data_IF_236391888955
#
_entry.id   IF_236391888955
#
_cell.length_a   1.000
_cell.length_b   1.000
_cell.length_c   1.000
_cell.angle_alpha   90.00
_cell.angle_beta   90.00
_cell.angle_gamma   90.00
#
_symmetry.space_group_name_H-M   'P 1'
#
loop_
_entity.id
_entity.type
_entity.pdbx_description
1 polymer ?
#
# COMPACT_ATOMS: atom_id res chain seq x y z
N UNK A 1 -8.90 -20.30 24.83
CA UNK A 1 -8.42 -20.30 23.43
C UNK A 1 -7.82 -18.94 23.07
N UNK A 2 -6.60 -19.22 21.86
CA UNK A 2 -6.12 -17.86 21.70
C UNK A 2 -7.32 -16.80 21.19
N UNK A 3 -7.77 -15.55 20.53
CA UNK A 3 -9.06 -14.60 20.27
C UNK A 3 -8.28 -14.66 19.00
N UNK A 4 -9.25 -15.39 17.70
CA UNK A 4 -9.05 -15.41 16.11
C UNK A 4 -8.81 -14.31 15.84
N UNK A 5 -8.21 -13.49 15.08
CA UNK A 5 -8.00 -12.44 14.08
C UNK A 5 -7.92 -12.97 12.22
N UNK A 6 -9.26 -12.17 11.71
CA UNK A 6 -9.18 -12.89 10.37
C UNK A 6 -8.53 -11.54 9.66
N UNK A 7 -7.58 -11.41 9.05
CA UNK A 7 -6.10 -10.21 8.19
C UNK A 7 -6.46 -10.56 6.56
N UNK A 8 -7.56 -9.81 6.20
CA UNK A 8 -7.99 -9.66 4.66
C UNK A 8 -6.32 -9.05 3.79
N UNK A 9 -6.00 -9.89 2.88
CA UNK A 9 -4.57 -9.36 2.04
C UNK A 9 -4.98 -8.87 0.61
N UNK A 10 -4.40 -9.73 -0.20
CA UNK A 10 -5.14 -9.34 -1.33
C UNK A 10 -4.85 -10.43 -2.35
N UNK A 11 -4.74 -10.70 -3.89
CA UNK A 11 -3.87 -11.55 -4.70
C UNK A 11 -2.19 -11.98 -4.46
N UNK A 12 -2.14 -12.89 -4.59
CA UNK A 12 -0.90 -13.76 -4.52
C UNK A 12 -0.09 -13.14 -5.53
N UNK A 13 1.66 -12.73 -5.21
CA UNK A 13 2.59 -12.37 -5.73
C UNK A 13 2.68 -10.41 -5.34
N UNK A 14 1.63 -10.18 -4.93
CA UNK A 14 1.49 -8.72 -4.12
C UNK A 14 2.10 -8.31 -2.87
N UNK A 15 2.23 -7.07 -2.38
CA UNK A 15 2.83 -6.46 -1.44
C UNK A 15 1.97 -6.49 -0.64
N UNK A 16 0.35 -7.17 -0.43
CA UNK A 16 -0.13 -7.38 1.20
C UNK A 16 0.03 -8.52 1.09
N UNK A 17 0.38 -9.63 0.17
CA UNK A 17 0.32 -11.04 1.16
C UNK A 17 1.41 -11.15 1.96
N UNK A 18 2.30 -10.56 1.65
CA UNK A 18 3.74 -10.82 2.05
C UNK A 18 3.96 -9.71 3.08
N UNK A 19 3.33 -8.73 3.00
CA UNK A 19 3.10 -7.84 4.34
C UNK A 19 2.32 -8.75 5.56
N UNK A 20 1.12 -9.35 4.78
CA UNK A 20 0.28 -9.57 5.84
C UNK A 20 1.12 -11.23 6.27
N UNK A 21 1.66 -11.83 5.62
CA UNK A 21 1.78 -13.03 6.70
C UNK A 21 3.22 -13.16 7.67
N UNK A 22 3.43 -11.65 6.88
CA UNK A 22 4.96 -11.29 8.12
C UNK A 22 4.80 -10.62 9.22
N UNK A 23 3.73 -9.82 9.06
CA UNK A 23 2.80 -8.97 10.35
C UNK A 23 1.93 -10.08 11.11
N UNK A 24 1.11 -11.21 10.43
CA UNK A 24 0.75 -12.21 11.24
C UNK A 24 1.44 -12.94 11.88
N UNK A 25 2.37 -12.91 11.62
CA UNK A 25 3.65 -13.86 12.02
C UNK A 25 4.52 -13.41 13.26
N UNK A 26 4.72 -11.89 12.79
CA UNK A 26 5.83 -11.35 14.17
C UNK A 26 4.25 -11.07 15.53
N UNK A 27 3.10 -10.92 14.83
CA UNK A 27 2.30 -11.00 16.08
C UNK A 27 1.83 -11.43 17.21
N UNK A 28 1.37 -12.85 16.10
CA UNK A 28 1.19 -14.39 16.86
C UNK A 28 2.67 -14.79 17.95
N UNK A 29 3.98 -14.67 17.55
CA UNK A 29 5.20 -14.87 18.44
C UNK A 29 4.89 -13.48 19.37
N UNK A 30 4.31 -13.05 19.31
CA UNK A 30 4.67 -11.65 20.49
C UNK A 30 3.56 -12.04 21.46
N UNK A 31 2.26 -11.92 20.57
CA UNK A 31 1.13 -12.28 22.11
C UNK A 31 0.29 -13.51 21.56
N UNK A 32 0.97 -14.67 22.50
CA UNK A 32 0.30 -15.51 22.28
C UNK A 32 -1.22 -15.73 22.38
N UNK A 33 -1.75 -15.22 22.85
CA UNK A 33 -3.46 -14.56 23.36
C UNK A 33 -4.01 -14.16 22.00
N UNK A 34 -3.17 -13.95 20.79
CA UNK A 34 -3.98 -13.68 19.63
C UNK A 34 -3.68 -15.20 18.12
N UNK A 35 -4.26 -14.86 17.75
CA UNK A 35 -4.15 -16.12 16.80
C UNK A 35 -4.40 -15.33 15.60
N UNK A 36 -3.74 -14.69 14.44
CA UNK A 36 -3.83 -13.77 13.32
C UNK A 36 -3.55 -14.93 12.21
N UNK A 37 -4.78 -14.86 11.27
CA UNK A 37 -4.59 -16.07 10.22
C UNK A 37 -5.03 -14.87 9.04
N UNK A 38 -4.19 -15.04 7.84
CA UNK A 38 -4.34 -14.15 6.68
C UNK A 38 -5.47 -14.90 5.46
N UNK A 39 -6.02 -13.83 4.63
CA UNK A 39 -6.66 -14.43 3.61
C UNK A 39 -6.61 -13.58 2.38
N UNK A 40 -6.50 -14.10 1.41
CA UNK A 40 -6.22 -13.62 0.44
C UNK A 40 -7.92 -12.93 -0.29
N UNK A 41 -7.53 -12.01 -0.64
CA UNK A 41 -9.05 -11.33 -1.43
C UNK A 41 -8.08 -10.67 -2.96
N UNK A 42 -9.39 -10.19 -3.37
CA UNK A 42 -8.69 -9.43 -4.57
C UNK A 42 -8.21 -7.97 -4.23
N UNK A 43 -8.28 -7.83 -2.93
CA UNK A 43 -7.67 -6.01 -2.78
C UNK A 43 -8.65 -4.88 -1.84
N UNK A 44 -7.74 -4.20 -2.10
CA UNK A 44 -8.57 -2.68 -1.09
C UNK A 44 -9.57 -2.76 -1.09
N UNK A 45 -10.47 -3.10 -2.38
CA UNK A 45 -11.77 -2.40 -2.49
C UNK A 45 -12.78 -3.50 -2.41
N UNK A 46 -12.07 -5.08 -2.12
CA UNK A 46 -12.96 -5.77 -1.85
C UNK A 46 -12.54 -5.78 0.08
N UNK A 47 -11.33 -5.80 0.34
CA UNK A 47 -11.56 -5.34 1.65
C UNK A 47 -12.25 -4.36 2.27
N UNK A 48 -12.54 -3.38 1.88
CA UNK A 48 -12.95 -2.42 2.65
C UNK A 48 -14.23 -2.90 3.12
N UNK A 49 -15.29 -3.81 1.65
CA UNK A 49 -16.30 -4.39 1.64
C UNK A 49 -16.74 -5.59 2.23
N UNK A 50 -15.78 -6.32 2.74
CA UNK A 50 -15.72 -7.24 3.73
C UNK A 50 -15.88 -6.92 4.99
N UNK A 51 -14.58 -5.61 5.44
CA UNK A 51 -14.65 -5.22 6.65
C UNK A 51 -16.18 -4.62 6.85
N UNK A 52 -16.84 -4.27 6.35
CA UNK A 52 -17.68 -3.35 6.20
C UNK A 52 -19.05 -4.19 6.46
N UNK A 53 -19.10 -5.68 5.99
CA UNK A 53 -19.83 -6.66 6.53
C UNK A 53 -19.71 -7.39 7.36
N UNK A 54 -18.78 -7.27 8.35
CA UNK A 54 -17.97 -8.11 9.37
C UNK A 54 -17.50 -9.29 8.97
N UNK A 55 -17.69 -9.40 7.48
CA UNK A 55 -17.02 -10.62 7.19
C UNK A 55 -14.92 -10.53 7.11
N UNK A 56 -14.42 -9.67 7.38
CA UNK A 56 -13.23 -9.51 7.91
C UNK A 56 -12.95 -9.03 9.45
N UNK A 57 -11.91 -9.23 10.06
CA UNK A 57 -11.62 -8.53 11.78
C UNK A 57 -11.13 -7.25 10.88
N UNK A 58 -9.88 -7.44 10.45
CA UNK A 58 -9.07 -6.72 9.69
C UNK A 58 -8.57 -6.88 7.92
N UNK A 59 -8.09 -5.63 8.09
CA UNK A 59 -7.88 -5.91 6.17
C UNK A 59 -6.79 -4.80 5.73
N UNK A 60 -5.89 -5.29 4.94
CA UNK A 60 -4.62 -4.38 4.09
C UNK A 60 -5.51 -3.51 2.95
N UNK A 61 -5.33 -2.27 3.53
CA UNK A 61 -5.95 -1.17 2.87
C UNK A 61 -4.96 -0.55 2.16
N UNK A 62 -4.80 0.08 0.61
CA UNK A 62 -3.92 1.08 0.56
C UNK A 62 -4.68 2.19 0.60
N UNK A 63 -3.77 3.68 0.69
CA UNK A 63 -4.42 4.85 1.12
C UNK A 63 -5.82 5.82 0.01
N UNK A 64 -5.42 5.31 -1.11
CA UNK A 64 -6.46 6.01 -1.87
C UNK A 64 -7.68 5.20 -1.71
N UNK A 65 -7.78 3.64 -1.93
CA UNK A 65 -9.38 3.38 -1.20
C UNK A 65 -9.37 3.70 0.21
N UNK A 66 -8.66 3.94 1.15
CA UNK A 66 -9.18 4.67 2.02
C UNK A 66 -9.44 5.66 2.47
N UNK A 67 -9.06 6.61 1.79
CA UNK A 67 -8.98 8.13 1.41
C UNK A 67 -10.50 8.48 0.90
N UNK A 68 -10.94 7.48 -0.23
CA UNK A 68 -12.19 7.28 -0.79
C UNK A 68 -13.13 6.75 -0.08
N UNK A 69 -13.27 6.07 0.80
CA UNK A 69 -13.83 5.38 1.90
C UNK A 69 -13.73 6.35 3.02
N UNK A 70 -13.43 6.85 3.62
CA UNK A 70 -13.89 7.98 4.72
C UNK A 70 -13.93 9.10 4.05
N UNK A 71 -13.75 9.42 2.77
CA UNK A 71 -14.48 10.66 2.43
C UNK A 71 -15.67 10.83 1.35
N UNK A 72 -16.30 9.44 1.45
CA UNK A 72 -17.31 9.04 0.97
C UNK A 72 -17.11 9.42 -0.75
N UNK A 73 -16.45 9.54 -1.02
CA UNK A 73 -16.26 9.10 -2.36
C UNK A 73 -17.01 8.42 -3.60
N UNK A 74 -18.08 8.73 -4.09
CA UNK A 74 -18.43 7.22 -5.08
C UNK A 74 -19.11 6.63 -4.40
N UNK A 75 -19.11 6.77 -3.05
CA UNK A 75 -20.02 5.69 -2.35
C UNK A 75 -20.04 6.64 -0.69
N UNK A 76 -21.05 6.20 0.64
CA UNK A 76 -21.34 6.43 1.58
C UNK A 76 -19.98 6.51 2.49
N UNK A 77 -19.42 7.26 3.10
CA UNK A 77 -18.85 7.53 4.13
C UNK A 77 -18.35 6.05 4.60
N UNK A 78 -17.40 5.59 5.18
CA UNK A 78 -16.87 4.55 6.24
C UNK A 78 -16.94 5.39 7.40
N UNK A 79 -17.49 4.20 8.69
CA UNK A 79 -17.11 4.43 9.93
C UNK A 79 -15.73 2.97 9.95
N UNK A 80 -15.23 2.70 8.95
CA UNK A 80 -13.87 1.80 9.72
C UNK A 80 -12.89 2.46 10.71
N UNK A 81 -12.13 1.59 11.42
CA UNK A 81 -11.15 2.15 11.90
C UNK A 81 -9.81 1.61 11.31
N UNK A 82 -8.88 2.85 12.15
CA UNK A 82 -7.46 2.88 11.63
C UNK A 82 -6.40 1.73 12.53
N UNK A 83 -5.92 0.92 12.29
CA UNK A 83 -5.17 0.09 13.66
C UNK A 83 -3.64 0.15 13.42
N UNK A 84 -3.46 0.02 12.18
CA UNK A 84 -1.64 0.41 11.83
C UNK A 84 -1.79 1.49 10.64
N UNK A 85 -0.86 2.13 10.36
CA UNK A 85 -0.32 2.44 9.17
C UNK A 85 0.67 1.82 8.92
N UNK A 86 1.18 1.20 7.74
CA UNK A 86 2.06 -0.14 7.34
C UNK A 86 2.88 0.25 6.97
N UNK A 87 2.99 0.97 5.56
CA UNK A 87 4.09 1.56 5.16
C UNK A 87 3.41 2.71 3.82
N UNK A 88 4.48 3.33 3.65
CA UNK A 88 4.39 4.31 2.77
C UNK A 88 4.35 3.50 0.88
N UNK A 89 3.49 4.33 0.68
CA UNK A 89 3.47 3.27 -1.05
C UNK A 89 3.58 4.70 -2.19
N UNK A 90 4.94 5.31 -2.70
CA UNK A 90 6.00 5.53 -3.61
C UNK A 90 4.92 4.83 -5.00
N UNK A 91 4.13 5.86 -6.40
CA UNK A 91 3.86 5.75 -7.40
C UNK A 91 5.31 5.50 -8.07
N UNK A 92 5.43 4.17 -8.95
CA UNK A 92 6.48 4.19 -9.88
C UNK A 92 6.57 3.20 -11.22
N UNK A 93 6.87 3.86 -12.32
CA UNK A 93 7.06 2.72 -13.69
C UNK A 93 7.60 1.75 -13.44
N UNK A 94 7.90 0.67 -13.83
CA UNK A 94 9.03 -0.29 -14.17
C UNK A 94 8.85 -0.98 -15.33
N UNK A 95 9.89 -0.49 -16.18
CA UNK A 95 10.27 -0.75 -17.75
C UNK A 95 11.13 -1.81 -17.90
N UNK A 96 12.14 -2.39 -19.02
CA UNK A 96 12.80 -3.44 -19.25
C UNK A 96 13.63 -2.27 -19.40
N UNK A 97 15.20 -3.57 -19.30
CA UNK A 97 16.27 -2.22 -19.38
C UNK A 97 16.73 -2.03 -20.94
N UNK A 98 16.42 -2.08 -22.26
CA UNK A 98 16.09 -1.84 -22.98
C UNK A 98 15.13 -0.67 -23.45
N UNK A 99 14.43 -0.25 -22.57
CA UNK A 99 13.55 0.67 -23.11
C UNK A 99 14.08 2.22 -22.80
N UNK A 100 13.24 2.69 -24.18
CA UNK A 100 14.12 4.20 -24.59
C UNK A 100 12.99 5.10 -23.48
N UNK A 101 12.32 4.38 -23.18
CA UNK A 101 11.26 5.78 -22.03
C UNK A 101 12.16 5.97 -20.61
N UNK A 102 11.99 7.60 -20.26
CA UNK A 102 12.65 8.30 -19.58
C UNK A 102 11.40 9.04 -18.59
N UNK A 103 10.15 9.21 -18.82
CA UNK A 103 9.45 9.89 -18.12
C UNK A 103 8.05 9.03 -18.34
N UNK A 104 6.78 9.75 -17.90
CA UNK A 104 5.74 9.03 -17.85
C UNK A 104 5.18 9.57 -19.12
N UNK A 105 5.48 10.43 -19.66
CA UNK A 105 5.27 10.79 -20.73
C UNK A 105 5.77 10.34 -22.45
N UNK A 106 7.18 9.77 -22.24
CA UNK A 106 7.35 8.79 -22.98
C UNK A 106 6.57 6.89 -23.20
N UNK A 107 5.49 7.16 -21.81
CA UNK A 107 4.78 5.91 -22.13
C UNK A 107 3.39 6.42 -22.32
N UNK A 108 2.90 7.29 -22.91
CA UNK A 108 1.56 7.89 -23.87
C UNK A 108 1.75 6.72 -25.20
N UNK A 109 0.36 6.22 -25.23
CA UNK A 109 -0.14 5.29 -26.26
C UNK A 109 0.87 4.30 -26.25
N UNK A 110 1.56 3.58 -25.07
CA UNK A 110 1.60 2.35 -24.81
C UNK A 110 0.88 0.56 -24.06
N UNK A 111 1.13 -0.37 -24.39
CA UNK A 111 0.40 -1.15 -23.34
C UNK A 111 1.26 -0.90 -21.73
N UNK A 112 0.37 -0.65 -20.73
CA UNK A 112 0.28 -0.72 -19.70
C UNK A 112 -0.19 -1.42 -19.03
N UNK A 113 0.56 -2.09 -17.47
CA UNK A 113 -0.03 -3.22 -16.82
C UNK A 113 -0.07 -2.31 -15.36
N UNK A 114 -1.04 -2.12 -15.78
CA UNK A 114 -1.75 -0.81 -13.94
C UNK A 114 -2.17 -1.74 -12.69
N UNK A 115 -1.98 -2.92 -12.29
CA UNK A 115 -2.46 -4.18 -11.78
C UNK A 115 -3.57 -4.52 -11.51
N UNK A 116 -4.11 -5.28 -10.46
CA UNK A 116 -5.18 -5.89 -10.59
C UNK A 116 -6.73 -5.06 -10.15
N UNK A 117 -7.72 -5.22 -10.82
CA UNK A 117 -9.13 -4.08 -10.79
C UNK A 117 -9.42 -3.51 -9.63
N UNK A 118 -8.99 -4.60 -8.71
CA UNK A 118 -9.36 -3.87 -6.97
C UNK A 118 -8.28 -3.32 -6.33
N UNK A 119 -7.25 -3.42 -6.79
CA UNK A 119 -5.81 -2.76 -6.00
C UNK A 119 -6.09 -1.49 -5.92
N UNK A 120 -5.34 -0.93 -4.56
CA UNK A 120 -5.03 0.10 -4.67
C UNK A 120 -4.26 1.11 -5.26
N UNK A 121 -3.42 -0.04 -5.73
CA UNK A 121 -2.34 0.31 -7.02
C UNK A 121 -2.63 0.77 -8.02
N UNK A 122 -3.70 0.23 -8.63
CA UNK A 122 -4.32 0.50 -9.96
C UNK A 122 -4.94 1.89 -9.73
N UNK A 123 -5.91 2.30 -8.27
CA UNK A 123 -6.39 3.60 -8.02
C UNK A 123 -5.31 4.95 -7.77
N UNK A 124 -4.33 4.59 -7.04
CA UNK A 124 -3.10 5.46 -7.17
C UNK A 124 -3.16 5.96 -8.75
N UNK A 125 -2.25 4.76 -9.09
CA UNK A 125 -2.09 5.24 -10.95
C UNK A 125 -3.17 5.95 -11.78
N UNK A 126 -4.70 5.77 -11.37
CA UNK A 126 -5.52 6.84 -11.62
C UNK A 126 -5.00 8.37 -11.17
N UNK A 127 -4.68 8.27 -10.05
CA UNK A 127 -4.60 9.77 -9.77
C UNK A 127 -3.78 10.22 -9.43
N UNK A 128 -2.63 9.52 -10.03
CA UNK A 128 -1.17 10.23 -10.31
C UNK A 128 -1.58 10.49 -12.12
N UNK A 129 -2.24 9.76 -12.73
CA UNK A 129 -2.17 10.19 -14.01
C UNK A 129 -3.04 11.60 -14.61
N UNK A 130 -4.37 11.21 -13.40
CA UNK A 130 -5.46 12.49 -13.23
C UNK A 130 -4.68 14.54 -13.16
N UNK A 131 -3.61 13.86 -11.92
CA UNK A 131 -2.92 15.06 -12.13
C UNK A 131 -1.58 15.47 -13.08
N UNK A 132 -1.59 14.49 -13.32
CA UNK A 132 -0.55 14.86 -14.68
C UNK A 132 -1.55 15.31 -16.26
N UNK A 133 -2.92 14.98 -16.10
CA UNK A 133 -3.34 15.91 -17.21
C UNK A 133 -3.68 14.63 -18.17
N UNK A 134 -3.34 13.42 -18.09
CA UNK A 134 -3.52 11.83 -18.50
C UNK A 134 -4.93 11.13 -18.21
N UNK A 135 -5.60 10.31 -19.13
CA UNK A 135 -6.51 9.36 -18.76
C UNK A 135 -5.62 7.92 -18.73
N UNK A 136 -5.45 6.92 -17.73
CA UNK A 136 -4.74 6.00 -17.90
C UNK A 136 -6.00 5.03 -18.89
N UNK A 137 -7.20 5.29 -19.03
CA UNK A 137 -7.93 4.37 -20.12
C UNK A 137 -7.98 5.08 -21.57
N UNK A 138 -7.63 5.95 -21.86
CA UNK A 138 -7.39 6.66 -23.16
C UNK A 138 -6.32 7.44 -24.02
N UNK A 139 -5.52 7.52 -22.65
CA UNK A 139 -3.84 8.17 -23.26
C UNK A 139 -2.97 6.80 -23.18
N UNK A 140 -3.43 5.73 -22.57
CA UNK A 140 -2.89 4.52 -22.64
C UNK A 140 -3.09 3.10 -23.07
N UNK A 141 -2.46 2.37 -23.74
CA UNK A 141 -3.22 0.89 -23.88
C UNK A 141 -3.67 -0.23 -22.71
N UNK A 142 -4.20 0.42 -22.09
CA UNK A 142 -4.57 -0.42 -20.23
C UNK A 142 -4.68 -2.04 -20.03
N UNK A 143 -4.13 -2.57 -19.27
CA UNK A 143 -3.77 -3.85 -19.26
C UNK A 143 -3.96 -3.55 -18.13
N UNK A 144 -5.13 -4.79 -17.43
CA UNK A 144 -5.30 -4.95 -15.78
C UNK A 144 -5.17 -6.60 -15.39
N UNK A 145 -4.15 -6.79 -14.90
CA UNK A 145 -3.68 -8.33 -14.32
C UNK A 145 -5.35 -8.99 -13.75
N UNK A 146 -4.82 -10.75 -14.00
CA UNK A 146 -5.44 -11.28 -12.67
C UNK A 146 -4.84 -11.51 -11.59
N UNK A 147 -3.53 -11.71 -11.85
CA UNK A 147 -2.66 -11.36 -10.57
C UNK A 147 -1.22 -10.49 -10.81
N UNK A 148 -1.57 -10.11 -9.11
CA UNK A 148 0.07 -8.99 -9.35
C UNK A 148 1.25 -9.80 -10.11
N UNK A 149 1.61 -10.98 -9.49
CA UNK A 149 2.82 -11.53 -10.58
C UNK A 149 2.74 -11.85 -11.82
N UNK A 150 1.67 -11.68 -12.66
CA UNK A 150 1.68 -11.77 -14.49
C UNK A 150 2.19 -10.46 -14.73
N UNK A 151 2.51 -9.28 -14.19
CA UNK A 151 3.19 -8.02 -14.82
C UNK A 151 4.74 -8.26 -14.78
N UNK A 152 5.68 -8.55 -14.54
CA UNK A 152 7.17 -9.05 -14.52
C UNK A 152 6.67 -9.84 -16.02
N UNK A 153 6.04 -11.01 -15.81
CA UNK A 153 5.94 -11.72 -16.97
C UNK A 153 5.92 -11.34 -18.22
N UNK A 154 4.72 -10.21 -18.40
CA UNK A 154 4.29 -9.51 -19.43
C UNK A 154 5.40 -8.64 -19.82
N UNK A 155 5.93 -8.12 -19.22
CA UNK A 155 7.27 -7.25 -19.33
C UNK A 155 7.91 -7.65 -19.81
N UNK A 156 9.08 -9.11 -19.40
CA UNK A 156 9.52 -9.33 -19.63
C UNK A 156 9.43 -10.25 -21.00
N UNK A 157 8.15 -10.74 -21.48
CA UNK A 157 7.77 -10.87 -22.71
C UNK A 157 7.59 -9.99 -24.10
N UNK A 158 7.82 -8.85 -23.63
CA UNK A 158 7.26 -7.72 -24.17
C UNK A 158 5.84 -7.73 -24.44
N UNK A 159 4.61 -7.92 -23.89
CA UNK A 159 3.32 -7.69 -23.66
C UNK A 159 2.96 -6.11 -23.28
N UNK A 160 4.06 -6.03 -22.45
CA UNK A 160 3.89 -4.37 -22.07
C UNK A 160 5.00 -3.85 -22.14
N UNK A 161 5.03 -1.90 -22.20
CA UNK A 161 6.12 -1.07 -22.13
C UNK A 161 6.57 -1.45 -20.94
N UNK A 162 5.27 -1.08 -19.74
CA UNK A 162 5.55 -0.57 -18.79
C UNK A 162 4.56 -1.56 -17.88
N UNK A 163 5.22 -1.47 -16.40
CA UNK A 163 4.18 -1.85 -14.99
C UNK A 163 4.26 -1.01 -14.20
N UNK A 164 2.91 -0.57 -13.56
CA UNK A 164 2.57 0.49 -12.61
C UNK A 164 3.00 -0.33 -11.68
N UNK A 165 3.16 0.35 -10.44
CA UNK A 165 3.03 -0.35 -9.14
C UNK A 165 3.06 0.92 -8.22
N UNK A 166 3.18 0.49 -6.94
CA UNK A 166 4.13 1.28 -5.70
C UNK A 166 4.53 0.92 -4.59
N UNK A 167 5.44 0.97 -3.58
CA UNK A 167 5.60 0.64 -2.22
C UNK A 167 7.48 0.29 -2.30
N UNK A 168 7.84 0.83 -1.71
CA UNK A 168 9.64 0.15 -1.80
C UNK A 168 9.55 -0.87 -1.35
N UNK A 169 9.96 -2.06 -2.01
CA UNK A 169 10.51 -3.80 -1.81
C UNK A 169 9.42 -4.06 -2.32
N UNK A 170 8.59 -3.70 -3.35
CA UNK A 170 7.56 -4.44 -4.26
C UNK A 170 7.59 -5.45 -4.74
N UNK A 171 7.61 -6.49 -4.57
CA UNK A 171 7.63 -8.01 -5.29
C UNK A 171 8.02 -7.40 -6.83
N UNK A 172 6.55 -6.77 -7.49
CA UNK A 172 7.05 -6.80 -9.15
C UNK A 172 8.05 -6.42 -9.13
N UNK A 173 8.40 -4.69 -8.67
CA UNK A 173 9.59 -3.86 -8.68
C UNK A 173 10.81 -4.69 -8.70
N UNK A 174 10.88 -4.78 -7.45
CA UNK A 174 12.32 -6.51 -7.17
C UNK A 174 12.24 -7.37 -8.04
N UNK A 175 11.36 -8.01 -8.58
CA UNK A 175 11.56 -8.72 -9.63
C UNK A 175 12.24 -8.50 -11.40
N UNK A 176 11.40 -7.23 -11.63
CA UNK A 176 11.82 -6.68 -12.73
C UNK A 176 13.34 -5.78 -12.66
N UNK A 177 13.65 -4.92 -11.65
CA UNK A 177 15.08 -4.53 -11.17
C UNK A 177 16.00 -5.83 -11.20
N UNK A 178 15.94 -6.54 -10.59
CA UNK A 178 16.72 -7.73 -10.65
C UNK A 178 17.12 -8.93 -12.00
N UNK A 179 15.86 -8.28 -12.88
CA UNK A 179 16.04 -8.84 -14.46
C UNK A 179 16.96 -7.77 -14.97
N UNK A 180 17.88 -6.67 -14.71
CA UNK A 180 18.22 -5.65 -14.92
C UNK A 180 17.18 -3.99 -15.76
N UNK A 181 15.81 -4.35 -15.51
CA UNK A 181 15.14 -3.19 -15.46
C UNK A 181 15.00 -2.14 -15.14
N UNK A 182 14.13 -1.15 -14.45
CA UNK A 182 14.54 0.33 -14.07
C UNK A 182 13.01 0.72 -13.96
N UNK A 183 13.18 1.84 -12.98
CA UNK A 183 11.94 2.22 -12.40
C UNK A 183 12.02 3.98 -12.92
N UNK A 184 11.23 4.29 -13.48
CA UNK A 184 10.75 5.76 -13.56
C UNK A 184 9.82 6.58 -12.69
N UNK A 185 10.37 7.45 -11.80
CA UNK A 185 9.28 8.49 -11.27
C UNK A 185 8.92 9.25 -11.76
N UNK A 186 8.74 10.32 -10.68
CA UNK A 186 8.02 12.11 -11.24
C UNK A 186 9.07 13.32 -11.53
N UNK A 187 8.89 14.04 -12.43
CA UNK A 187 9.66 15.34 -12.14
C UNK A 187 9.49 15.58 -10.93
N UNK A 188 9.83 16.65 -10.53
CA UNK A 188 9.91 17.95 -9.13
C UNK A 188 8.44 18.78 -9.50
N UNK A 189 8.57 19.25 -11.10
CA UNK A 189 6.98 19.53 -11.40
C UNK A 189 5.92 18.81 -11.77
N UNK A 190 6.08 17.37 -12.21
CA UNK A 190 4.88 16.72 -12.10
C UNK A 190 4.17 16.32 -10.63
N UNK A 191 5.45 15.89 -9.76
CA UNK A 191 4.91 16.16 -8.45
C UNK A 191 4.09 17.05 -7.89
N UNK A 192 4.52 18.47 -8.47
CA UNK A 192 3.80 19.66 -7.44
C UNK A 192 2.23 19.48 -8.34
N UNK A 193 1.81 19.51 -9.81
CA UNK A 193 0.83 19.20 -10.63
C UNK A 193 -0.39 18.34 -9.47
N UNK A 194 0.50 16.90 -9.36
CA UNK A 194 -0.39 16.25 -8.78
C UNK A 194 -0.32 16.34 -8.02
N UNK A 195 0.03 17.03 -6.54
CA UNK A 195 -0.16 17.30 -5.52
C UNK A 195 -1.88 18.44 -5.54
N UNK A 196 -1.01 19.40 -6.56
CA UNK A 196 -2.42 20.93 -6.62
C UNK A 196 -3.69 20.26 -6.81
N UNK A 197 -3.77 19.09 -7.72
CA UNK A 197 -5.16 18.42 -7.91
C UNK A 197 -5.52 17.66 -6.76
N UNK A 198 -4.70 16.80 -6.22
CA UNK A 198 -4.90 15.43 -4.79
C UNK A 198 -4.08 16.09 -3.97
N UNK A 199 -4.27 16.42 -2.90
CA UNK A 199 -3.47 16.69 -1.89
C UNK A 199 -3.14 16.02 -0.99
N UNK A 200 -4.04 14.79 -0.79
CA UNK A 200 -3.76 13.55 0.29
C UNK A 200 -2.91 13.18 -0.15
N UNK A 201 -2.00 12.93 -1.56
CA UNK A 201 -1.06 12.34 -1.60
C UNK A 201 0.32 13.19 -1.45
N UNK A 202 1.24 12.20 -1.27
CA UNK A 202 2.55 12.87 -0.58
C UNK A 202 3.59 12.29 -1.37
N UNK A 203 4.78 13.85 -1.62
CA UNK A 203 5.87 13.46 -2.45
C UNK A 203 6.68 12.66 -1.17
N UNK A 204 7.29 11.38 -2.27
CA UNK A 204 7.93 10.66 -1.67
C UNK A 204 9.26 10.72 -1.88
N UNK A 205 10.31 10.31 -1.64
CA UNK A 205 11.49 9.91 -1.99
C UNK A 205 12.40 8.65 -2.01
N UNK A 206 12.26 7.96 -3.06
CA UNK A 206 12.54 6.34 -3.03
C UNK A 206 14.00 6.98 -2.59
N UNK A 207 15.08 6.08 -1.81
CA UNK A 207 16.44 6.34 -1.83
C UNK A 207 17.35 5.43 -2.76
N UNK A 208 17.99 6.27 -2.81
CA UNK A 208 19.05 5.53 -3.94
C UNK A 208 19.53 3.77 -2.85
N UNK A 209 19.41 3.20 -4.40
CA UNK A 209 19.78 1.78 -3.67
C UNK A 209 19.20 0.88 -3.05
N UNK A 210 17.74 1.49 -3.15
CA UNK A 210 16.33 0.56 -2.55
C UNK A 210 16.14 -0.52 -3.61
N UNK A 211 16.57 -0.40 -4.89
CA UNK A 211 17.19 -1.70 -5.52
C UNK A 211 17.87 -1.55 -6.77
N UNK A 212 18.05 -3.05 -7.35
CA UNK A 212 19.06 -3.53 -8.19
C UNK A 212 19.19 -2.29 -9.26
N UNK A 213 20.72 -1.90 -9.35
CA UNK A 213 20.65 -0.62 -10.57
C UNK A 213 19.57 0.55 -10.18
N UNK A 214 19.61 0.64 -9.40
CA UNK A 214 18.83 2.14 -9.11
C UNK A 214 20.04 2.52 -8.07
N UNK A 215 20.75 3.91 -8.77
CA UNK A 215 22.18 4.58 -8.25
C UNK A 215 21.35 5.75 -7.65
N UNK A 216 20.35 6.13 -8.21
CA UNK A 216 20.37 7.85 -7.75
C UNK A 216 19.02 7.22 -7.03
N UNK A 217 18.08 8.34 -6.23
CA UNK A 217 16.84 8.19 -5.78
C UNK A 217 15.67 8.70 -6.71
N UNK A 218 14.74 8.25 -6.69
CA UNK A 218 13.67 8.59 -7.24
C UNK A 218 12.40 9.27 -6.56
N UNK A 219 11.78 10.23 -7.31
CA UNK A 219 10.96 11.27 -6.87
C UNK A 219 9.16 10.76 -7.15
N UNK A 220 9.03 10.07 -6.38
CA UNK A 220 7.23 10.07 -6.96
C UNK A 220 6.25 10.59 -5.81
N UNK A 221 5.12 10.33 -5.95
CA UNK A 221 3.61 10.73 -4.84
C UNK A 221 3.18 9.05 -4.53
N UNK A 222 2.62 9.49 -3.56
CA UNK A 222 2.00 8.16 -2.73
C UNK A 222 1.33 8.47 -1.69
N UNK A 223 0.73 7.63 -0.74
CA UNK A 223 -0.13 7.90 0.44
C UNK A 223 0.60 6.44 1.34
N UNK A 224 0.23 6.31 2.81
CA UNK A 224 -0.03 5.37 3.26
C UNK A 224 -0.84 4.62 3.11
N UNK A 225 -0.29 2.66 3.24
CA UNK A 225 -0.83 1.59 3.51
C UNK A 225 -1.71 0.90 4.77
N UNK A 226 -2.94 0.72 5.15
CA UNK A 226 -3.30 0.74 6.34
C UNK A 226 -3.40 -0.47 6.86
N UNK A 227 -3.24 -1.02 7.99
CA UNK A 227 -4.24 -2.46 8.77
C UNK A 227 -5.44 -1.37 8.67
N UNK A 228 -6.66 -1.66 8.43
CA UNK A 228 -8.32 -1.31 8.57
C UNK A 228 -9.05 -2.04 9.34
N UNK A 229 -10.09 -1.69 10.96
CA UNK A 229 -10.77 -3.11 11.16
C UNK A 229 -12.04 -2.77 10.89
N UNK A 230 -12.50 -3.81 10.66
CA UNK A 230 -14.56 -3.68 11.27
C UNK A 230 -15.05 -2.65 12.16
N UNK A 231 -15.77 -1.99 12.29
CA UNK A 231 -16.12 -1.17 13.79
C UNK A 231 -16.80 -1.93 14.96
N UNK A 232 -17.01 -2.91 14.87
CA UNK A 232 -17.43 -3.69 15.97
C UNK A 232 -16.44 -4.46 16.24
N UNK A 233 -14.95 -4.32 15.84
CA UNK A 233 -13.70 -5.32 16.55
C UNK A 233 -13.41 -4.37 17.76
N UNK A 234 -13.34 -5.74 19.12
CA UNK A 234 -13.55 -5.64 20.47
C UNK A 234 -11.66 -4.15 20.63
N UNK A 235 -12.08 -3.04 21.31
CA UNK A 235 -11.00 -2.31 21.89
C UNK A 235 -9.77 -3.08 22.65
N UNK A 236 -10.15 -4.08 23.41
CA UNK A 236 -9.18 -5.31 23.95
C UNK A 236 -8.27 -5.94 22.73
N UNK A 237 -8.95 -6.12 22.19
CA UNK A 237 -8.82 -7.29 20.64
C UNK A 237 -7.69 -5.85 19.58
N UNK A 238 -8.28 -4.78 19.69
CA UNK A 238 -7.35 -3.60 18.69
C UNK A 238 -6.20 -3.17 19.58
N UNK A 239 -6.37 -3.22 20.83
CA UNK A 239 -5.08 -2.67 21.33
C UNK A 239 -4.10 -3.49 22.12
N UNK A 240 -4.48 -5.00 22.17
CA UNK A 240 -3.86 -6.26 22.26
C UNK A 240 -2.61 -6.14 20.84
N UNK A 241 -3.69 -6.20 19.73
CA UNK A 241 -3.07 -6.23 17.92
C UNK A 241 -2.04 -5.19 18.00
N UNK A 242 -2.46 -4.33 18.01
CA UNK A 242 -1.60 -2.77 17.66
C UNK A 242 0.09 -2.73 18.73
N UNK A 243 -0.24 -3.08 19.92
CA UNK A 243 0.73 -3.32 20.74
C UNK A 243 1.60 -4.81 20.45
N UNK A 244 1.27 -6.19 20.50
CA UNK A 244 2.03 -6.86 19.67
C UNK A 244 2.89 -6.30 18.28
N UNK A 245 2.27 -5.78 17.60
CA UNK A 245 2.92 -5.62 16.13
C UNK A 245 3.87 -4.22 16.67
N UNK A 246 3.79 -3.53 17.44
CA UNK A 246 4.81 -2.59 17.92
C UNK A 246 6.00 -3.40 18.54
N UNK A 247 6.16 -4.32 19.64
CA UNK A 247 6.38 -4.92 20.10
C UNK A 247 7.27 -5.98 19.04
N UNK A 248 6.72 -6.38 18.39
CA UNK A 248 6.97 -7.82 17.14
C UNK A 248 7.94 -6.68 16.26
N UNK A 249 7.97 -5.61 15.94
CA UNK A 249 8.66 -4.42 15.12
C UNK A 249 9.54 -5.10 14.15
N UNK A 250 11.31 -5.78 15.52
CA UNK A 250 11.84 -6.23 15.03
C UNK A 250 11.71 -7.44 14.10
N UNK A 251 10.70 -8.55 14.43
CA UNK A 251 10.70 -9.73 14.05
C UNK A 251 9.45 -9.41 12.79
N UNK A 252 8.89 -8.20 12.34
CA UNK A 252 8.10 -7.83 11.72
C UNK A 252 9.31 -7.47 10.19
N UNK A 253 10.21 -6.32 10.67
CA UNK A 253 11.13 -6.28 9.87
C UNK A 253 12.26 -7.04 9.24
N UNK A 254 12.47 -8.05 10.15
CA UNK A 254 13.51 -9.23 9.54
C UNK A 254 12.37 -10.23 8.77
N UNK A 255 11.30 -10.48 8.73
CA UNK A 255 10.74 -10.79 7.19
C UNK A 255 10.25 -10.11 6.30
N UNK A 256 10.28 -8.80 6.14
CA UNK A 256 9.81 -7.88 5.11
C UNK A 256 10.47 -6.66 5.38
N UNK A 257 11.17 -6.07 5.05
CA UNK A 257 11.69 -4.95 4.73
C UNK A 257 10.56 -3.48 5.21
N UNK A 258 9.69 -3.19 4.29
CA UNK A 258 8.48 -2.28 4.11
C UNK A 258 8.13 -2.55 6.00
N UNK A 259 8.16 -3.76 6.45
CA UNK A 259 7.64 -3.63 7.89
C UNK A 259 8.38 -2.32 8.66
N UNK A 260 9.84 -2.13 8.32
CA UNK A 260 10.17 -0.98 8.76
C UNK A 260 9.80 0.17 9.43
N UNK A 261 8.68 0.64 8.33
CA UNK A 261 8.26 2.00 8.24
C UNK A 261 6.85 2.06 9.17
N UNK A 262 6.42 0.80 9.72
CA UNK A 262 5.41 0.10 10.81
C UNK A 262 5.54 0.71 12.24
N UNK A 263 5.01 1.94 12.56
CA UNK A 263 5.36 1.93 14.21
C UNK A 263 4.12 2.87 14.03
N UNK A 264 4.21 3.14 15.83
CA UNK A 264 3.26 3.46 16.21
C UNK A 264 2.98 5.12 16.27
N UNK A 265 4.13 6.21 15.86
CA UNK A 265 3.93 7.30 15.48
C UNK A 265 3.56 7.50 14.14
N UNK A 266 4.22 6.62 13.09
CA UNK A 266 3.49 6.36 12.03
C UNK A 266 1.94 6.44 11.27
N UNK A 267 1.42 5.49 12.66
CA UNK A 267 -0.16 5.20 12.55
C UNK A 267 -0.94 6.83 12.76
N UNK A 268 -0.23 7.75 13.61
CA UNK A 268 -0.32 8.94 14.33
C UNK A 268 -0.34 9.83 13.42
N UNK A 269 0.90 9.60 12.49
CA UNK A 269 0.92 10.50 11.78
C UNK A 269 0.05 10.42 10.37
N UNK A 270 -0.04 9.76 9.91
CA UNK A 270 -0.57 9.03 8.56
C UNK A 270 -2.07 9.19 9.05
N UNK A 271 -2.76 9.33 10.17
CA UNK A 271 -4.35 9.54 10.01
C UNK A 271 -4.80 10.27 9.80
N UNK A 272 -5.95 10.81 8.94
CA UNK A 272 -6.52 12.06 9.17
C UNK A 272 -7.21 12.87 9.62
N UNK A 273 -7.13 11.59 10.76
CA UNK A 273 -8.04 12.70 12.21
C UNK A 273 -8.32 11.52 13.17
N UNK A 274 -8.08 11.44 14.73
CA UNK A 274 -7.74 10.86 15.42
C UNK A 274 -9.53 9.87 15.48
N UNK A 275 -10.16 10.91 15.43
CA UNK A 275 -11.21 9.66 15.43
C UNK A 275 -11.99 8.38 14.47
N UNK A 276 -10.61 8.23 13.38
CA UNK A 276 -10.41 6.94 12.47
C UNK A 276 -9.53 6.19 13.19
N UNK A 277 -8.90 6.50 14.46
CA UNK A 277 -7.85 5.57 14.96
C UNK A 277 -8.74 5.03 15.64
N UNK A 278 -8.87 3.46 16.02
CA UNK A 278 -9.65 2.26 16.73
C UNK A 278 -9.16 3.32 18.31
N UNK A 279 -10.03 3.04 19.11
CA UNK A 279 -9.56 3.26 20.28
C UNK A 279 -9.03 2.22 21.08
N UNK A 280 -8.95 1.26 21.19
CA UNK A 280 -8.23 0.30 21.54
C UNK A 280 -6.66 0.70 21.08
N UNK A 281 -6.37 0.70 19.54
CA UNK A 281 -4.85 1.74 19.20
C UNK A 281 -4.46 3.46 19.62
N UNK A 282 -5.91 3.85 19.86
CA UNK A 282 -5.64 4.93 20.87
C UNK A 282 -4.96 5.25 22.37
N UNK A 283 -5.83 4.38 23.03
CA UNK A 283 -4.85 3.64 24.22
C UNK A 283 -3.35 3.02 24.47
N UNK A 284 -2.82 2.25 23.35
CA UNK A 284 -1.86 1.97 23.10
C UNK A 284 -0.79 3.46 22.98
N UNK A 285 -1.40 3.98 21.93
CA UNK A 285 -0.73 5.54 21.48
C UNK A 285 0.28 5.95 22.62
N UNK A 286 -1.03 6.43 23.33
CA UNK A 286 -1.16 7.16 24.70
C UNK A 286 0.15 6.48 25.78
N UNK A 287 -0.54 4.91 25.93
CA UNK A 287 0.38 4.39 26.81
C UNK A 287 2.26 4.52 26.00
N UNK A 288 2.36 4.95 24.82
CA UNK A 288 3.94 4.85 24.41
C UNK A 288 3.78 6.55 24.24
N UNK A 289 3.27 7.47 25.32
CA UNK A 289 3.29 8.46 24.69
C UNK A 289 3.34 9.36 23.36
N UNK A 290 2.56 8.52 22.43
CA UNK A 290 2.35 9.26 21.14
C UNK A 290 1.25 9.78 21.05
N UNK A 291 1.11 11.17 21.66
CA UNK A 291 -0.17 11.83 21.77
C UNK A 291 -0.08 13.32 21.12
N UNK A 292 1.13 13.60 21.05
CA UNK A 292 1.57 15.09 20.45
C UNK A 292 2.82 15.20 19.33
N UNK A 293 2.18 15.11 18.14
CA UNK A 293 3.67 14.95 17.64
C UNK A 293 2.87 16.55 16.79
N UNK A 294 3.49 17.43 17.24
CA UNK A 294 3.36 18.86 16.46
C UNK A 294 4.20 18.99 14.91
#
# INVERSE_FOLDING_TARGET
MPTKIVLGTATPGGGFPLYGDAAAGAVNETDSSLLVETRNTAGSAENIRLLEADELDMALVAGEPAYEAFAGIGRPASNLKIIAAIYSSPGMFAVRADSPAKSVHDLVGKPIAWGTRASGITLLGKYVMDGLDLDRETDFEPHFLEKAADGPIMLAEGRIAAQWGAGIGWPGFTAITKAGGRLIGLAPDEVEKVRAKHNFLKPIVVPANSYPGQTEPILAVGSWSYILSRVSLDDDVAYRFARALDFGHAKLVLRVEQGAETRPENTFAASPNLQQIHPGVLRHLADKGVTNIV
#
